data_IF_338513124089
#
_entry.id   IF_338513124089
#
_cell.length_a   1.000
_cell.length_b   1.000
_cell.length_c   1.000
_cell.angle_alpha   90.00
_cell.angle_beta   90.00
_cell.angle_gamma   90.00
#
_symmetry.space_group_name_H-M   'P 1'
#
loop_
_entity.id
_entity.type
_entity.pdbx_description
1 polymer ?
#
# COMPACT_ATOMS: atom_id res chain seq x y z
N UNK A 1 17.27 2.16 -6.22
CA UNK A 1 15.79 2.20 -5.79
C UNK A 1 14.84 1.39 -6.96
N UNK A 2 13.98 0.39 -6.13
CA UNK A 2 13.07 -0.22 -7.05
C UNK A 2 11.88 0.70 -7.57
N UNK A 3 12.11 1.06 -8.73
CA UNK A 3 11.23 1.61 -9.44
C UNK A 3 10.03 0.66 -9.24
N UNK A 4 8.52 0.87 -8.68
CA UNK A 4 7.75 0.03 -8.14
C UNK A 4 7.03 -1.27 -9.09
N UNK A 5 7.60 -1.60 -9.90
CA UNK A 5 8.20 -3.13 -10.51
C UNK A 5 9.59 -3.14 -11.32
N UNK A 6 10.05 -3.70 -10.52
CA UNK A 6 11.58 -4.18 -11.17
C UNK A 6 11.30 -5.05 -12.18
N UNK A 7 12.24 -6.05 -12.80
CA UNK A 7 11.77 -6.90 -14.09
C UNK A 7 10.79 -7.85 -14.27
N UNK A 8 10.12 -7.55 -12.89
CA UNK A 8 8.68 -8.41 -13.11
C UNK A 8 7.33 -7.63 -13.08
N UNK A 9 7.76 -6.54 -13.63
CA UNK A 9 6.21 -5.17 -14.30
C UNK A 9 5.47 -5.73 -15.25
N UNK A 10 5.62 -6.89 -16.06
CA UNK A 10 4.51 -7.37 -16.65
C UNK A 10 3.98 -6.66 -17.60
N UNK A 11 4.18 -5.37 -17.57
CA UNK A 11 3.30 -4.16 -18.55
C UNK A 11 2.81 -3.41 -17.72
N UNK A 12 3.15 -3.25 -16.22
CA UNK A 12 2.98 -2.24 -15.30
C UNK A 12 4.21 -1.31 -15.23
N UNK A 13 4.97 -1.69 -16.15
CA UNK A 13 6.56 -0.34 -15.96
C UNK A 13 6.36 -0.02 -17.35
N UNK A 14 6.60 1.76 -17.07
CA UNK A 14 7.35 2.59 -18.25
C UNK A 14 8.10 1.96 -19.27
N UNK A 15 9.05 1.30 -18.94
CA UNK A 15 9.72 0.68 -19.56
C UNK A 15 10.65 -0.19 -19.43
N UNK A 16 11.25 -1.68 -19.77
CA UNK A 16 12.41 -2.25 -19.17
C UNK A 16 13.59 -1.84 -19.58
N UNK A 17 14.02 -0.72 -18.68
CA UNK A 17 15.64 -0.09 -18.94
C UNK A 17 16.58 -0.61 -17.96
N UNK A 18 17.01 -0.58 -16.64
CA UNK A 18 17.32 -1.25 -16.26
C UNK A 18 17.39 -2.96 -16.07
N UNK A 19 19.15 -3.41 -15.85
CA UNK A 19 20.29 -2.91 -15.71
C UNK A 19 20.75 -2.15 -17.24
N UNK A 20 20.36 -2.38 -18.61
CA UNK A 20 21.15 -2.51 -19.00
C UNK A 20 21.55 -1.00 -20.14
N UNK A 21 20.35 -0.42 -19.57
CA UNK A 21 20.30 1.12 -20.20
C UNK A 21 20.04 2.17 -20.04
N UNK A 22 20.57 3.25 -19.53
CA UNK A 22 20.10 4.16 -18.62
C UNK A 22 19.18 5.14 -19.36
N UNK A 23 18.11 5.52 -19.25
CA UNK A 23 17.21 6.53 -20.28
C UNK A 23 17.58 7.97 -20.33
N UNK A 24 17.60 8.49 -21.48
CA UNK A 24 17.76 9.68 -21.39
C UNK A 24 16.52 10.71 -21.38
N UNK A 25 15.51 10.66 -20.40
CA UNK A 25 14.74 11.40 -19.90
C UNK A 25 15.27 12.74 -20.08
N UNK A 26 14.02 13.57 -20.32
CA UNK A 26 14.50 15.13 -20.21
C UNK A 26 14.44 15.16 -18.39
N UNK A 27 15.27 15.22 -17.25
CA UNK A 27 14.61 15.51 -16.00
C UNK A 27 14.70 16.90 -15.38
N UNK A 28 14.68 17.83 -16.38
CA UNK A 28 14.49 19.25 -16.27
C UNK A 28 12.71 19.47 -16.33
N UNK A 29 12.25 18.37 -16.54
CA UNK A 29 10.68 18.25 -17.48
C UNK A 29 9.91 17.35 -16.71
N UNK A 30 9.47 17.38 -15.73
CA UNK A 30 8.84 16.62 -14.76
C UNK A 30 7.27 16.45 -16.30
N UNK A 31 7.43 15.18 -16.53
CA UNK A 31 6.02 15.06 -17.60
C UNK A 31 4.97 13.95 -16.43
N UNK A 32 3.53 14.64 -16.25
CA UNK A 32 2.72 13.90 -15.57
C UNK A 32 2.59 12.39 -16.44
N UNK A 33 3.09 11.08 -15.57
CA UNK A 33 2.53 9.74 -15.69
C UNK A 33 0.96 9.84 -15.59
N UNK A 34 0.50 9.76 -16.68
CA UNK A 34 -1.24 9.30 -16.64
C UNK A 34 -1.39 7.83 -16.23
N UNK A 35 -1.70 7.59 -14.82
CA UNK A 35 -2.41 6.42 -14.16
C UNK A 35 -3.44 6.09 -14.62
N UNK A 36 -3.80 5.02 -15.50
CA UNK A 36 -4.94 4.38 -15.94
C UNK A 36 -5.71 3.74 -14.41
N UNK A 37 -7.10 3.54 -14.43
CA UNK A 37 -7.46 3.20 -14.03
C UNK A 37 -7.86 1.48 -13.46
N UNK A 38 -6.91 0.83 -14.52
CA UNK A 38 -6.47 -0.52 -14.50
C UNK A 38 -5.30 -0.60 -13.69
N UNK A 39 -4.49 0.05 -13.55
CA UNK A 39 -3.08 -0.03 -12.53
C UNK A 39 -3.23 -0.12 -11.07
N UNK A 40 -3.65 -0.89 -10.05
CA UNK A 40 -3.99 -0.55 -8.97
C UNK A 40 -3.17 -0.08 -8.59
N UNK A 41 -3.77 1.16 -7.93
CA UNK A 41 -2.98 2.45 -6.57
C UNK A 41 -2.34 1.80 -5.65
N UNK A 42 -1.18 2.11 -5.27
CA UNK A 42 -1.27 1.26 -3.56
C UNK A 42 -1.62 -0.05 -3.68
N UNK A 43 -0.74 -1.23 -3.94
CA UNK A 43 -0.58 -2.35 -3.31
C UNK A 43 0.11 -3.03 -1.98
N UNK A 44 0.53 -1.83 -1.79
CA UNK A 44 1.68 -1.67 -0.91
C UNK A 44 0.40 -2.09 0.54
N UNK A 45 0.55 -3.21 1.30
CA UNK A 45 -0.38 -3.48 2.27
C UNK A 45 0.23 -2.76 3.54
N UNK A 46 -0.74 -1.92 4.00
CA UNK A 46 -0.86 -1.48 5.38
C UNK A 46 -0.12 -2.46 6.45
N UNK A 47 0.77 -2.40 7.08
CA UNK A 47 1.61 -3.20 8.26
C UNK A 47 0.84 -2.71 9.40
N UNK A 48 0.41 -1.97 9.51
CA UNK A 48 -0.83 -1.72 10.66
C UNK A 48 -2.13 -1.99 10.68
N UNK A 49 -2.73 -1.89 9.08
CA UNK A 49 -4.29 -2.62 9.37
C UNK A 49 -4.01 -4.38 9.16
N UNK A 50 -2.82 -4.42 8.83
CA UNK A 50 -2.93 -5.73 8.46
C UNK A 50 -2.94 -7.03 9.92
N UNK A 51 -1.83 -5.82 11.08
CA UNK A 51 -1.60 -6.08 12.52
C UNK A 51 -2.41 -5.84 13.10
N UNK A 52 -3.19 -5.13 13.28
CA UNK A 52 -4.54 -4.93 13.48
C UNK A 52 -6.15 -5.58 13.58
N UNK A 53 -6.15 -6.17 12.37
CA UNK A 53 -6.72 -7.61 12.01
C UNK A 53 -6.62 -8.65 12.55
N UNK A 54 -5.05 -8.84 12.36
CA UNK A 54 -4.51 -10.09 13.36
C UNK A 54 -5.10 -10.01 14.36
N UNK A 55 -4.72 -8.59 15.38
CA UNK A 55 -5.20 -9.01 17.09
C UNK A 55 -6.92 -9.09 16.99
N UNK A 56 -7.42 -8.55 16.19
CA UNK A 56 -9.02 -8.40 15.80
C UNK A 56 -9.44 -10.07 15.66
N UNK A 57 -8.72 -10.56 15.06
CA UNK A 57 -9.44 -12.33 14.83
C UNK A 57 -8.88 -13.02 16.14
N UNK A 58 -7.90 -12.83 16.89
CA UNK A 58 -7.28 -13.59 17.74
C UNK A 58 -8.13 -13.48 18.91
N UNK A 59 -8.46 -11.83 19.38
CA UNK A 59 -9.29 -11.63 20.68
C UNK A 59 -10.87 -12.40 19.99
N UNK A 60 -11.40 -12.78 19.19
CA UNK A 60 -12.57 -13.51 18.88
C UNK A 60 -12.68 -14.91 19.80
N UNK A 61 -11.89 -15.65 20.46
CA UNK A 61 -11.50 -16.03 21.45
C UNK A 61 -11.70 -16.17 22.64
N UNK A 62 -11.61 -14.72 23.28
CA UNK A 62 -11.38 -14.24 24.58
C UNK A 62 -12.58 -14.36 25.37
N UNK A 63 -12.75 -13.75 26.31
CA UNK A 63 -13.73 -13.24 27.08
C UNK A 63 -14.64 -11.76 26.34
N UNK A 64 -15.57 -11.51 26.84
CA UNK A 64 -16.04 -10.11 25.84
C UNK A 64 -15.57 -8.58 26.20
N UNK A 65 -14.76 -8.79 27.14
CA UNK A 65 -13.81 -7.47 26.89
C UNK A 65 -13.04 -7.33 26.47
N UNK A 66 -11.87 -8.85 26.03
CA UNK A 66 -10.80 -8.88 25.02
C UNK A 66 -11.62 -8.48 23.60
N UNK A 67 -12.54 -9.25 23.17
CA UNK A 67 -13.54 -8.96 21.97
C UNK A 67 -13.63 -6.88 21.57
N UNK A 68 -14.34 -6.72 22.86
CA UNK A 68 -14.84 -5.15 22.52
C UNK A 68 -13.01 -4.52 22.35
N UNK A 69 -12.47 -4.74 23.24
CA UNK A 69 -10.36 -4.04 22.97
C UNK A 69 -10.26 -4.28 21.37
N UNK A 70 -10.27 -5.42 21.18
CA UNK A 70 -10.02 -6.47 19.79
C UNK A 70 -10.12 -5.41 18.46
N UNK A 71 -11.96 -5.30 18.46
CA UNK A 71 -12.77 -4.20 17.78
C UNK A 71 -12.85 -2.93 18.20
N UNK A 72 -12.35 -1.79 19.11
CA UNK A 72 -12.12 -0.86 19.09
C UNK A 72 -10.44 -0.30 18.50
N UNK A 73 -9.37 -1.23 18.71
CA UNK A 73 -8.35 -1.38 18.39
C UNK A 73 -8.19 -1.27 17.19
N UNK A 74 -8.67 -1.82 16.36
CA UNK A 74 -8.98 -2.16 14.63
C UNK A 74 -9.77 -0.72 14.03
N UNK A 75 -10.42 -0.18 14.78
CA UNK A 75 -11.56 0.80 14.42
C UNK A 75 -10.67 2.35 14.20
N UNK A 76 -9.79 1.87 15.41
CA UNK A 76 -9.03 3.34 15.84
C UNK A 76 -8.04 3.54 14.96
N UNK A 77 -7.36 1.80 14.98
CA UNK A 77 -6.35 1.70 13.96
C UNK A 77 -7.18 2.40 12.09
N UNK A 78 -7.69 2.01 11.79
CA UNK A 78 -8.24 2.48 10.33
C UNK A 78 -8.37 3.78 9.95
N UNK A 79 -8.96 4.67 11.24
CA UNK A 79 -9.64 6.04 11.46
C UNK A 79 -8.66 6.89 11.16
N UNK A 80 -7.46 6.46 12.17
CA UNK A 80 -5.74 6.57 11.74
C UNK A 80 -4.99 6.68 10.63
N UNK A 81 -5.07 5.69 9.98
CA UNK A 81 -4.48 5.13 8.77
C UNK A 81 -5.36 5.88 7.51
N UNK A 82 -6.73 5.63 7.69
CA UNK A 82 -7.43 6.05 6.28
C UNK A 82 -7.41 7.79 6.09
N UNK A 83 -7.56 8.61 7.35
CA UNK A 83 -7.20 9.88 7.85
C UNK A 83 -8.83 10.35 7.37
N UNK A 84 -9.79 10.31 8.00
CA UNK A 84 -10.56 11.32 7.37
C UNK A 84 -10.27 12.59 7.90
N UNK A 85 -9.93 13.33 6.78
CA UNK A 85 -9.31 14.33 6.34
C UNK A 85 -10.51 16.04 7.29
N UNK A 86 -10.18 16.13 8.19
CA UNK A 86 -11.07 16.90 8.66
C UNK A 86 -9.75 18.05 9.60
#
# INVERSE_FOLDING_TARGET
PVFAFGPRGFGFQIGDYWPNIVPNFDFASPSSLPFDDAAPRNCMPSLHTAWAVALFIHSRSGPWWIRSLGSFWLVATLTATLGFGF
#
